data_IF_824765099708
#
_entry.id   IF_824765099708
#
_cell.length_a   1.000
_cell.length_b   1.000
_cell.length_c   1.000
_cell.angle_alpha   90.00
_cell.angle_beta   90.00
_cell.angle_gamma   90.00
#
_symmetry.space_group_name_H-M   'P 1'
#
loop_
_entity.id
_entity.type
_entity.pdbx_description
1 polymer ?
#
# COMPACT_ATOMS: atom_id res chain seq x y z
N UNK A 1 -6.31 2.35 20.68
CA UNK A 1 -4.99 2.68 20.14
C UNK A 1 -4.20 2.28 21.47
N UNK A 2 -2.75 1.27 21.42
CA UNK A 2 -1.58 1.30 21.93
C UNK A 2 -0.51 1.24 21.05
N UNK A 3 0.70 2.32 21.37
CA UNK A 3 2.22 2.60 20.59
C UNK A 3 2.57 1.12 21.21
N UNK A 4 3.36 0.21 20.29
CA UNK A 4 4.34 -1.00 20.38
C UNK A 4 5.52 -0.10 19.62
N UNK A 5 7.13 -0.49 20.40
CA UNK A 5 8.71 -0.03 20.15
C UNK A 5 8.61 -1.34 19.46
N UNK A 6 9.59 -1.67 18.41
CA UNK A 6 10.71 -2.98 18.05
C UNK A 6 12.10 -2.05 18.35
N UNK A 7 12.91 -2.22 19.22
CA UNK A 7 14.34 -1.76 18.79
C UNK A 7 14.98 -2.84 17.97
N UNK A 8 15.82 -2.44 16.69
CA UNK A 8 16.67 -3.87 16.14
C UNK A 8 18.18 -3.86 15.92
N UNK A 9 19.37 -4.76 15.88
CA UNK A 9 20.32 -4.80 15.32
C UNK A 9 20.79 -5.11 13.66
N UNK A 10 20.65 -4.00 13.15
CA UNK A 10 20.66 -4.18 11.65
C UNK A 10 22.38 -4.50 11.32
N UNK A 11 22.48 -5.19 10.34
CA UNK A 11 23.92 -5.30 9.84
C UNK A 11 25.40 -4.89 9.54
N UNK A 12 24.74 -3.44 9.86
CA UNK A 12 25.83 -2.50 9.95
C UNK A 12 26.77 -1.98 11.63
N UNK A 13 26.26 -2.85 12.34
CA UNK A 13 26.40 -3.26 14.00
C UNK A 13 26.36 -1.74 14.33
N UNK A 14 25.25 -0.96 14.44
CA UNK A 14 25.40 0.56 14.82
C UNK A 14 25.72 0.52 16.47
N UNK A 15 26.39 1.45 17.04
CA UNK A 15 27.01 1.35 18.20
C UNK A 15 26.15 3.06 18.35
N UNK A 16 25.32 2.90 19.35
CA UNK A 16 24.52 3.92 19.89
C UNK A 16 23.05 3.45 20.12
N UNK A 17 21.88 4.43 19.81
CA UNK A 17 20.75 4.07 19.78
C UNK A 17 20.01 3.05 18.59
N UNK A 18 19.43 2.29 19.18
CA UNK A 18 19.24 1.39 18.19
C UNK A 18 17.91 1.59 17.08
N UNK A 19 17.92 1.75 15.32
CA UNK A 19 17.47 1.35 14.71
C UNK A 19 15.80 0.72 15.88
N UNK A 20 14.52 1.67 15.34
CA UNK A 20 13.29 1.10 16.06
C UNK A 20 12.10 1.33 15.00
N UNK A 21 11.63 0.12 14.84
CA UNK A 21 9.98 0.16 14.43
C UNK A 21 9.05 0.62 15.15
N UNK A 22 8.21 1.79 14.97
CA UNK A 22 7.16 1.74 15.56
C UNK A 22 6.12 0.89 15.34
N UNK A 23 5.07 0.88 15.98
CA UNK A 23 3.84 -0.37 15.81
C UNK A 23 2.69 0.41 16.66
N UNK A 24 1.37 1.07 15.68
CA UNK A 24 0.22 1.85 15.85
C UNK A 24 -0.96 0.54 16.27
N UNK A 25 -1.18 -0.01 16.92
CA UNK A 25 -2.21 -1.01 17.48
C UNK A 25 -3.55 -0.03 17.80
N UNK A 26 -4.67 -0.48 16.75
CA UNK A 26 -5.54 0.09 17.28
C UNK A 26 -7.11 -1.21 17.38
N UNK A 27 -7.75 -0.40 18.22
CA UNK A 27 -8.96 -1.01 18.81
C UNK A 27 -10.24 -0.72 18.38
N UNK A 28 -10.22 0.39 18.02
CA UNK A 28 -10.87 1.56 17.97
C UNK A 28 -11.80 1.27 16.29
N UNK A 29 -11.67 0.62 15.21
CA UNK A 29 -11.54 0.98 13.95
C UNK A 29 -12.58 -0.29 13.91
N UNK A 30 -13.77 0.06 12.94
CA UNK A 30 -14.34 -0.86 11.97
C UNK A 30 -13.59 -1.69 10.68
N UNK A 31 -13.61 -2.96 10.90
CA UNK A 31 -13.13 -3.85 9.66
C UNK A 31 -14.19 -3.93 8.74
N UNK A 32 -14.63 -3.97 8.01
CA UNK A 32 -15.85 -3.77 6.82
C UNK A 32 -15.46 -4.99 5.84
N UNK A 33 -14.42 -5.02 5.41
CA UNK A 33 -14.54 -5.97 4.18
C UNK A 33 -13.05 -7.10 4.85
N UNK A 34 -13.10 -8.60 3.96
CA UNK A 34 -12.40 -9.15 4.51
C UNK A 34 -10.80 -8.72 4.10
N UNK A 35 -9.74 -9.01 4.89
CA UNK A 35 -8.40 -8.63 4.91
C UNK A 35 -7.88 -9.33 3.79
N UNK A 36 -7.18 -8.72 2.94
CA UNK A 36 -6.54 -9.65 2.05
C UNK A 36 -4.98 -9.79 1.98
N UNK A 37 -4.88 -11.24 1.74
CA UNK A 37 -3.62 -11.17 1.83
C UNK A 37 -2.27 -10.58 0.71
N UNK A 38 -1.49 -9.78 1.00
CA UNK A 38 -0.54 -9.22 0.13
C UNK A 38 1.05 -9.76 0.30
N UNK A 39 1.63 -9.79 -0.89
CA UNK A 39 3.00 -10.21 -0.43
C UNK A 39 4.03 -8.93 -0.07
N UNK A 40 4.75 -9.35 0.47
CA UNK A 40 5.19 -8.38 1.18
C UNK A 40 6.70 -8.64 0.31
N UNK A 41 6.88 -6.69 -0.30
CA UNK A 41 8.19 -7.03 -1.40
C UNK A 41 9.40 -6.99 -0.36
N UNK A 42 10.56 -8.30 -1.10
CA UNK A 42 12.00 -8.58 0.09
C UNK A 42 12.67 -8.44 -1.49
N UNK A 43 13.06 -7.48 -1.63
CA UNK A 43 14.05 -7.58 -2.72
C UNK A 43 15.47 -7.93 -2.56
N UNK A 44 15.73 -8.04 -1.50
CA UNK A 44 17.40 -8.46 -0.56
C UNK A 44 17.34 -10.12 -1.16
N UNK A 45 18.48 -10.65 -0.87
CA UNK A 45 18.84 -12.19 -1.48
C UNK A 45 18.48 -12.98 -0.19
N UNK A 46 18.33 -12.59 1.08
CA UNK A 46 17.76 -13.36 2.15
C UNK A 46 16.26 -13.87 1.98
N UNK A 47 15.55 -13.42 0.88
CA UNK A 47 14.00 -13.79 0.47
C UNK A 47 13.52 -15.19 0.57
N UNK A 48 12.64 -15.01 1.78
CA UNK A 48 12.43 -16.93 1.93
C UNK A 48 12.00 -17.42 0.31
N UNK A 49 11.91 -18.55 0.75
CA UNK A 49 11.64 -19.51 -0.98
C UNK A 49 9.96 -19.14 -1.08
N UNK A 50 9.38 -18.97 -0.18
CA UNK A 50 7.72 -18.98 0.00
C UNK A 50 7.42 -17.69 0.05
N UNK A 51 7.85 -16.89 0.14
CA UNK A 51 7.88 -15.00 0.35
C UNK A 51 7.69 -15.11 1.70
N UNK A 52 6.78 -13.67 1.77
CA UNK A 52 6.65 -13.15 3.01
C UNK A 52 5.15 -12.43 3.04
N UNK A 53 4.02 -13.00 3.29
CA UNK A 53 2.74 -12.29 3.34
C UNK A 53 2.05 -11.87 4.40
N UNK A 54 1.96 -10.79 4.07
CA UNK A 54 0.78 -9.65 5.39
C UNK A 54 -0.68 -9.59 4.83
N UNK A 55 -1.55 -10.23 6.37
CA UNK A 55 -2.95 -9.44 6.13
C UNK A 55 -3.03 -7.75 6.00
N UNK A 56 -3.43 -7.32 5.02
CA UNK A 56 -3.73 -5.74 4.55
C UNK A 56 -5.48 -5.70 4.48
N UNK A 57 -5.61 -4.67 4.90
CA UNK A 57 -6.59 -3.78 3.75
C UNK A 57 -7.06 -4.00 2.98
N UNK A 58 -8.00 -4.43 2.25
CA UNK A 58 -8.61 -4.24 1.27
C UNK A 58 -8.40 -2.98 -0.09
N UNK A 59 -8.52 -2.42 -0.83
CA UNK A 59 -7.89 -0.84 -1.39
C UNK A 59 -8.93 -0.29 -1.13
N UNK A 60 -10.54 -0.76 -1.29
CA UNK A 60 -11.73 -0.12 -1.18
C UNK A 60 -11.95 0.28 0.37
N UNK A 61 -11.25 -0.70 1.17
CA UNK A 61 -11.32 -0.06 2.90
C UNK A 61 -10.40 0.88 3.33
N UNK A 62 -9.47 0.92 2.52
CA UNK A 62 -8.07 1.85 2.73
C UNK A 62 -8.49 3.28 2.51
N UNK A 63 -9.36 3.34 1.33
CA UNK A 63 -9.46 3.99 0.19
C UNK A 63 -10.85 4.78 1.62
N UNK A 64 -11.61 4.05 1.26
CA UNK A 64 -12.98 4.46 2.52
C UNK A 64 -12.62 5.24 4.24
N UNK A 65 -11.43 4.07 4.57
CA UNK A 65 -10.86 4.92 5.63
C UNK A 65 -9.74 6.37 5.95
N UNK A 66 -9.30 6.82 4.73
CA UNK A 66 -8.52 7.60 4.39
C UNK A 66 -9.64 8.99 4.55
N UNK A 67 -10.79 8.58 2.83
CA UNK A 67 -12.01 9.48 3.23
C UNK A 67 -12.30 9.95 4.33
N UNK A 68 -12.52 8.99 5.53
CA UNK A 68 -13.55 8.86 6.91
C UNK A 68 -12.37 9.81 7.61
N UNK A 69 -10.97 9.43 7.83
CA UNK A 69 -9.67 10.09 8.55
C UNK A 69 -9.71 11.18 8.04
N UNK A 70 -9.73 11.73 6.86
CA UNK A 70 -9.82 13.29 6.38
C UNK A 70 -10.79 14.12 7.05
N UNK A 71 -11.99 13.58 6.75
CA UNK A 71 -13.39 13.86 7.82
C UNK A 71 -13.09 14.29 8.78
N UNK A 72 -12.48 13.36 9.84
CA UNK A 72 -12.54 13.64 11.43
C UNK A 72 -11.58 14.50 11.66
N UNK A 73 -10.22 14.16 10.88
CA UNK A 73 -9.36 15.40 11.56
C UNK A 73 -8.64 16.02 11.04
N UNK A 74 -9.11 16.23 9.53
CA UNK A 74 -8.57 17.19 8.33
C UNK A 74 -6.96 17.30 8.15
N UNK A 75 -6.16 16.28 8.43
CA UNK A 75 -4.81 16.13 8.11
C UNK A 75 -3.99 16.32 6.66
N UNK A 76 -3.08 16.90 6.84
CA UNK A 76 -2.45 16.97 4.61
C UNK A 76 -2.15 15.67 4.34
N UNK A 77 -2.07 14.96 5.28
CA UNK A 77 -0.87 13.29 4.84
C UNK A 77 -2.39 12.47 4.60
N UNK A 78 -3.51 12.31 5.07
CA UNK A 78 -4.94 11.74 4.55
C UNK A 78 -5.26 12.66 3.53
N UNK A 79 -5.38 13.72 2.96
CA UNK A 79 -5.71 14.45 1.77
C UNK A 79 -4.65 13.89 0.66
N UNK A 80 -3.55 14.00 1.18
CA UNK A 80 -2.62 13.54 0.23
C UNK A 80 -2.39 12.10 -0.25
N UNK A 81 -3.41 10.92 0.67
CA UNK A 81 -3.59 9.67 0.59
C UNK A 81 -4.35 9.56 -0.61
N UNK A 82 -6.10 10.17 0.07
CA UNK A 82 -7.68 10.19 -0.47
C UNK A 82 -7.14 10.59 -2.01
N UNK A 83 -6.22 11.80 -2.44
CA UNK A 83 -5.98 12.04 -4.01
C UNK A 83 -5.03 11.23 -4.56
N UNK A 84 -4.39 10.66 -4.09
CA UNK A 84 -3.49 9.82 -4.57
C UNK A 84 -3.90 8.08 -4.59
N UNK A 85 -5.08 7.40 -4.21
CA UNK A 85 -5.47 7.24 -4.50
C UNK A 85 -6.87 6.98 -5.42
N UNK A 86 -7.34 7.97 -5.12
CA UNK A 86 -8.17 8.38 -6.46
C UNK A 86 -7.52 9.03 -7.48
N UNK A 87 -6.23 9.03 -7.92
CA UNK A 87 -5.43 8.88 -8.77
C UNK A 87 -4.84 7.42 -9.75
N UNK A 88 -4.90 6.86 -8.87
CA UNK A 88 -4.60 5.29 -8.97
C UNK A 88 -5.52 4.54 -9.79
N UNK A 89 -5.37 4.90 -11.62
CA UNK A 89 -6.16 4.40 -12.32
C UNK A 89 -6.23 2.92 -12.80
N UNK A 90 -5.06 2.26 -12.30
CA UNK A 90 -4.58 0.89 -13.18
C UNK A 90 -5.48 -0.08 -11.86
N UNK A 91 -5.80 0.44 -11.01
CA UNK A 91 -6.77 -0.04 -10.24
C UNK A 91 -8.38 0.52 -10.29
N UNK A 92 -8.96 -0.44 -10.92
CA UNK A 92 -10.89 0.05 -10.51
C UNK A 92 -11.49 0.10 -10.08
N UNK A 93 -11.31 0.94 -8.74
CA UNK A 93 -11.57 0.29 -7.26
C UNK A 93 -13.15 -0.12 -7.72
N UNK A 94 -13.97 -0.68 -7.08
CA UNK A 94 -15.51 -0.80 -6.61
C UNK A 94 -16.02 0.15 -6.29
N UNK A 95 -16.67 1.32 -6.74
CA UNK A 95 -16.82 2.83 -6.66
C UNK A 95 -17.89 2.15 -5.13
N UNK A 96 -18.94 1.61 -5.70
CA UNK A 96 -19.85 0.95 -4.48
C UNK A 96 -20.06 0.62 -3.58
N UNK A 97 -18.46 -0.47 -3.54
CA UNK A 97 -17.98 -0.88 -2.39
C UNK A 97 -17.60 0.14 -1.24
N UNK A 98 -16.59 0.98 -2.24
CA UNK A 98 -15.94 1.83 -1.10
C UNK A 98 -17.12 3.13 -0.61
N UNK A 99 -17.95 3.23 -1.45
CA UNK A 99 -19.13 4.01 -0.35
C UNK A 99 -19.51 3.31 0.57
N UNK A 100 -20.56 2.41 0.58
CA UNK A 100 -20.81 0.96 1.48
C UNK A 100 -19.93 1.18 2.93
N UNK A 101 -18.74 0.94 2.42
CA UNK A 101 -17.94 0.77 3.58
C UNK A 101 -17.82 1.89 4.14
N UNK A 102 -17.43 3.36 3.30
CA UNK A 102 -17.41 4.71 4.00
C UNK A 102 -18.29 4.83 4.82
N UNK A 103 -19.59 4.18 5.00
CA UNK A 103 -20.96 4.89 5.26
C UNK A 103 -20.95 3.71 6.40
N UNK A 104 -20.14 2.58 6.82
CA UNK A 104 -20.52 1.13 7.50
C UNK A 104 -19.04 2.24 8.82
N UNK A 105 -18.32 2.80 7.74
CA UNK A 105 -16.89 3.50 9.01
C UNK A 105 -17.12 4.46 9.62
N UNK A 106 -18.19 5.75 8.66
CA UNK A 106 -18.96 6.76 9.40
C UNK A 106 -19.91 6.37 10.54
N UNK A 107 -20.58 5.50 10.78
CA UNK A 107 -21.66 5.33 11.61
C UNK A 107 -20.84 4.75 12.74
N UNK A 108 -19.93 3.63 12.39
CA UNK A 108 -18.87 3.29 13.42
C UNK A 108 -18.59 4.52 14.46
N UNK A 109 -18.15 5.60 13.82
CA UNK A 109 -17.60 6.77 14.80
C UNK A 109 -18.26 7.98 14.65
N UNK A 110 -19.72 7.57 14.52
CA UNK A 110 -20.50 9.07 14.91
C UNK A 110 -20.71 9.82 14.23
N UNK A 111 -19.82 10.06 13.13
CA UNK A 111 -19.65 11.35 11.65
C UNK A 111 -20.34 10.99 10.54
N UNK A 112 -21.33 12.04 9.92
CA UNK A 112 -22.30 12.05 8.95
C UNK A 112 -20.94 11.95 7.73
N UNK A 113 -21.27 11.25 6.75
CA UNK A 113 -20.77 10.93 5.13
C UNK A 113 -20.35 12.57 5.28
N UNK A 114 -18.96 12.51 4.24
CA UNK A 114 -18.53 13.84 3.76
C UNK A 114 -18.53 14.04 2.63
N UNK A 115 -18.69 15.31 2.85
CA UNK A 115 -18.89 16.06 0.73
C UNK A 115 -18.20 16.79 0.91
N UNK A 116 -17.66 17.08 -0.20
CA UNK A 116 -16.36 18.63 -0.33
C UNK A 116 -17.66 19.66 0.06
N UNK A 117 -18.37 20.05 -0.11
CA UNK A 117 -18.98 20.74 0.39
C UNK A 117 -18.99 21.32 1.63
N UNK A 118 -19.16 19.95 3.17
CA UNK A 118 -18.90 20.01 3.66
C UNK A 118 -17.28 20.55 4.23
N UNK A 119 -16.15 19.76 3.88
CA UNK A 119 -15.04 20.06 4.16
C UNK A 119 -14.17 21.69 3.78
N UNK A 120 -15.12 22.34 2.60
CA UNK A 120 -14.95 23.41 2.20
C UNK A 120 -15.46 24.37 3.17
N UNK A 121 -16.22 24.25 3.64
CA UNK A 121 -16.75 25.10 4.56
C UNK A 121 -16.23 25.55 6.16
N UNK A 122 -15.52 24.15 6.60
CA UNK A 122 -14.92 24.21 7.56
C UNK A 122 -13.39 24.73 7.69
N UNK A 123 -13.24 25.32 9.07
CA UNK A 123 -12.45 26.05 9.52
C UNK A 123 -10.87 25.57 9.45
N UNK A 124 -11.26 24.52 9.77
CA UNK A 124 -9.67 23.40 9.81
C UNK A 124 -9.38 23.47 8.40
N UNK A 125 -10.03 23.56 7.40
CA UNK A 125 -9.24 23.87 5.89
C UNK A 125 -8.01 24.78 5.88
N UNK A 126 -8.80 26.03 6.54
CA UNK A 126 -7.17 27.11 6.91
C UNK A 126 -6.03 26.23 7.73
N UNK A 127 -6.17 25.47 8.47
CA UNK A 127 -5.45 24.70 9.53
C UNK A 127 -4.24 23.81 8.59
N UNK A 128 -5.02 23.07 7.90
CA UNK A 128 -5.20 21.72 6.91
C UNK A 128 -3.52 22.46 5.83
N UNK A 129 -4.41 23.43 5.18
CA UNK A 129 -3.36 24.30 4.23
C UNK A 129 -2.11 24.73 4.86
N UNK A 130 -2.23 25.63 6.01
CA UNK A 130 -1.03 26.00 7.11
C UNK A 130 0.24 24.69 7.60
N UNK A 131 -0.54 23.65 7.71
CA UNK A 131 0.31 22.56 7.92
C UNK A 131 0.57 21.89 7.24
N UNK A 132 0.50 22.04 5.61
CA UNK A 132 0.92 21.19 4.70
C UNK A 132 2.17 20.68 4.55
N UNK A 133 3.09 22.12 4.58
CA UNK A 133 4.34 22.31 4.97
C UNK A 133 4.99 21.40 5.63
N UNK A 134 4.48 22.19 7.00
CA UNK A 134 4.97 21.31 8.19
C UNK A 134 4.89 19.60 8.23
N UNK A 135 3.53 18.79 7.79
CA UNK A 135 3.61 17.71 7.83
C UNK A 135 4.15 16.11 6.84
N UNK A 136 4.31 17.41 5.64
CA UNK A 136 4.88 16.30 4.44
C UNK A 136 5.62 17.02 3.57
N UNK A 137 6.68 17.98 4.07
CA UNK A 137 7.93 18.56 3.34
C UNK A 137 9.13 17.65 3.82
N UNK A 138 9.40 16.48 4.96
CA UNK A 138 10.52 15.93 5.80
C UNK A 138 10.16 14.65 4.52
N UNK A 139 8.45 14.37 4.41
CA UNK A 139 8.44 12.80 4.02
C UNK A 139 8.47 12.54 2.19
N UNK A 140 8.56 13.87 1.82
CA UNK A 140 8.09 13.58 0.15
C UNK A 140 9.71 14.73 -0.27
N UNK A 141 10.20 14.29 -1.24
CA UNK A 141 11.55 14.33 -2.32
C UNK A 141 11.22 15.93 -2.98
N UNK A 142 10.02 16.04 -2.69
CA UNK A 142 9.45 18.17 -3.11
C UNK A 142 8.20 17.72 -2.87
N UNK A 143 8.19 18.96 -1.90
CA UNK A 143 6.51 19.30 -1.85
C UNK A 143 5.25 19.41 -3.15
N UNK A 144 4.83 18.87 -3.46
CA UNK A 144 3.79 19.32 -4.55
C UNK A 144 2.92 20.79 -3.64
N UNK A 145 2.11 21.45 -3.97
CA UNK A 145 1.49 22.51 -4.15
C UNK A 145 0.26 22.24 -3.50
N UNK A 146 0.08 22.38 -2.54
CA UNK A 146 -1.64 22.43 -1.73
C UNK A 146 -2.55 22.33 -2.88
N UNK A 147 -3.06 23.90 -3.05
CA UNK A 147 -3.88 23.77 -3.98
C UNK A 147 -4.08 22.62 -4.99
N UNK A 148 -3.34 22.10 -5.59
CA UNK A 148 -3.41 20.96 -6.33
C UNK A 148 -3.89 20.06 -6.33
N UNK A 149 -4.13 19.71 -4.65
CA UNK A 149 -4.99 18.40 -4.27
C UNK A 149 -6.19 18.84 -3.90
N UNK A 150 -6.36 20.48 -3.16
CA UNK A 150 -7.50 20.69 -2.66
C UNK A 150 -8.50 20.78 -3.82
N UNK A 151 -7.95 21.18 -4.68
CA UNK A 151 -9.10 21.66 -5.97
C UNK A 151 -9.24 20.43 -6.68
N UNK A 152 -8.60 18.96 -6.95
CA UNK A 152 -9.21 17.98 -7.14
C UNK A 152 -10.07 16.86 -6.33
N UNK A 153 -10.04 17.60 -4.87
CA UNK A 153 -10.87 16.82 -4.04
C UNK A 153 -12.32 16.81 -3.97
N UNK A 154 -12.78 17.67 -4.86
CA UNK A 154 -14.49 17.54 -5.12
C UNK A 154 -14.72 16.44 -6.38
N UNK A 155 -13.80 16.24 -7.22
CA UNK A 155 -13.94 15.25 -8.24
C UNK A 155 -13.89 13.79 -7.63
N UNK A 156 -12.79 13.82 -6.49
CA UNK A 156 -13.08 12.60 -5.42
C UNK A 156 -14.33 12.04 -4.92
N UNK A 157 -15.10 12.94 -4.71
CA UNK A 157 -16.66 13.16 -4.29
C UNK A 157 -17.46 12.71 -4.95
N UNK A 158 -17.52 13.43 -6.35
CA UNK A 158 -18.39 13.49 -7.45
C UNK A 158 -18.87 11.70 -7.91
N UNK A 159 -17.16 11.49 -7.95
CA UNK A 159 -16.86 10.08 -8.68
C UNK A 159 -17.95 9.40 -7.53
N UNK A 160 -17.17 9.31 -6.13
CA UNK A 160 -17.77 8.48 -4.89
C UNK A 160 -19.26 8.70 -5.10
N UNK A 161 -20.05 9.57 -4.98
CA UNK A 161 -21.57 9.66 -5.01
C UNK A 161 -22.30 8.94 -6.39
N UNK A 162 -21.52 9.09 -7.04
CA UNK A 162 -21.86 8.64 -8.94
C UNK A 162 -22.66 9.59 -9.16
N UNK A 163 -22.31 10.93 -9.14
CA UNK A 163 -22.30 12.46 -10.20
C UNK A 163 -21.78 12.13 -11.34
N UNK A 164 -19.94 11.62 -10.76
CA UNK A 164 -19.85 11.83 -12.22
C UNK A 164 -18.73 10.25 -12.22
N UNK A 165 -18.51 9.80 -13.18
CA UNK A 165 -17.60 8.64 -13.71
C UNK A 165 -16.17 9.58 -13.32
N UNK A 166 -15.39 8.68 -13.07
CA UNK A 166 -14.25 8.55 -12.89
C UNK A 166 -13.82 9.33 -14.35
N UNK A 167 -13.11 10.25 -14.55
CA UNK A 167 -12.80 10.82 -16.05
C UNK A 167 -11.44 9.58 -16.67
N UNK A 168 -11.77 8.95 -17.14
CA UNK A 168 -10.39 7.52 -18.25
C UNK A 168 -9.91 8.75 -18.58
N UNK A 169 -9.21 8.85 -18.58
CA UNK A 169 -7.91 9.48 -19.29
C UNK A 169 -7.21 8.25 -20.64
N UNK A 170 -7.08 9.24 -21.15
CA UNK A 170 -6.62 8.60 -22.67
C UNK A 170 -5.43 8.10 -22.46
N UNK A 171 -4.92 6.66 -23.17
CA UNK A 171 -3.80 5.97 -22.80
C UNK A 171 -2.77 6.93 -23.49
N UNK A 172 -1.35 7.14 -23.40
CA UNK A 172 -0.08 7.97 -23.98
C UNK A 172 0.18 7.62 -25.04
N UNK A 173 -0.01 7.72 -26.27
CA UNK A 173 0.04 7.48 -27.51
C UNK A 173 1.30 6.33 -27.84
N UNK A 174 0.82 5.47 -28.27
CA UNK A 174 2.16 4.43 -28.40
C UNK A 174 2.88 4.79 -30.10
N UNK A 175 3.87 4.54 -29.89
CA UNK A 175 4.77 4.28 -31.05
C UNK A 175 4.96 3.31 -32.01
N UNK A 176 5.11 3.37 -33.51
CA UNK A 176 5.37 2.30 -34.12
C UNK A 176 6.93 1.57 -33.63
N UNK A 177 6.97 -0.02 -33.25
CA UNK A 177 8.37 -0.80 -32.64
C UNK A 177 8.17 -1.12 -31.18
N UNK A 178 7.23 -0.60 -30.22
CA UNK A 178 7.12 -0.40 -29.16
C UNK A 178 6.14 -1.97 -28.90
N UNK A 179 6.58 -2.75 -27.88
CA UNK A 179 6.33 -4.08 -27.19
C UNK A 179 5.31 -3.41 -26.29
N UNK A 180 3.41 -3.58 -26.80
CA UNK A 180 2.40 -3.13 -26.19
C UNK A 180 2.53 -4.22 -25.00
N UNK A 181 2.76 -5.31 -25.10
CA UNK A 181 2.71 -6.28 -23.85
C UNK A 181 3.79 -6.10 -22.40
N UNK A 182 4.79 -5.47 -23.01
CA UNK A 182 5.47 -4.97 -21.87
C UNK A 182 4.85 -4.01 -20.82
N UNK A 183 5.16 -3.91 -19.56
CA UNK A 183 4.78 -3.44 -18.91
C UNK A 183 6.23 -3.32 -17.49
N UNK A 184 5.82 -2.07 -17.22
CA UNK A 184 6.91 -1.42 -16.16
C UNK A 184 6.67 -2.24 -14.40
N UNK A 185 7.77 -2.91 -14.10
CA UNK A 185 7.49 -3.57 -13.17
C UNK A 185 7.00 -2.68 -11.48
N UNK A 186 6.66 -2.86 -10.91
CA UNK A 186 5.56 -2.77 -9.54
C UNK A 186 6.57 -1.37 -9.17
N UNK A 187 8.42 -1.69 -8.82
CA UNK A 187 9.25 -0.99 -8.42
C UNK A 187 10.44 -1.14 -8.83
N UNK A 188 11.20 -0.18 -8.51
CA UNK A 188 12.73 -0.20 -8.57
C UNK A 188 13.41 -1.68 -8.15
N UNK A 189 12.98 -2.06 -9.12
CA UNK A 189 15.21 -3.17 -9.78
C UNK A 189 15.52 -1.78 -9.97
N UNK A 190 16.68 -1.94 -8.78
CA UNK A 190 18.40 -1.21 -9.65
C UNK A 190 18.36 -1.19 -11.13
N UNK A 191 17.70 -1.26 -11.93
CA UNK A 191 17.93 -1.23 -12.74
C UNK A 191 19.47 -1.76 -13.97
N UNK A 192 20.00 -1.24 -13.44
CA UNK A 192 21.79 -0.91 -13.23
C UNK A 192 21.67 -0.11 -14.17
N UNK A 193 21.01 1.22 -14.12
CA UNK A 193 20.85 2.75 -14.75
C UNK A 193 21.71 3.70 -13.34
N UNK A 194 22.04 4.84 -14.21
CA UNK A 194 22.78 5.87 -13.27
C UNK A 194 21.76 6.93 -13.20
N UNK A 195 20.07 7.11 -13.56
CA UNK A 195 19.42 7.72 -12.95
C UNK A 195 18.60 6.89 -12.27
N UNK A 196 18.06 7.92 -11.35
CA UNK A 196 17.28 7.39 -10.09
C UNK A 196 15.74 7.60 -10.77
N UNK A 197 15.18 6.58 -11.35
CA UNK A 197 14.14 6.66 -12.12
C UNK A 197 12.49 6.94 -11.09
N UNK A 198 12.75 6.52 -9.81
CA UNK A 198 12.35 6.57 -9.03
C UNK A 198 11.59 8.23 -9.13
N UNK A 199 12.52 9.16 -9.02
CA UNK A 199 12.23 10.69 -9.18
C UNK A 199 11.30 11.13 -10.43
N UNK A 200 11.22 10.57 -11.56
CA UNK A 200 10.25 10.63 -12.30
C UNK A 200 8.84 10.07 -11.86
N UNK A 201 8.82 8.74 -11.25
CA UNK A 201 7.45 7.86 -10.99
C UNK A 201 7.00 9.16 -10.04
N UNK A 202 8.09 9.69 -8.82
CA UNK A 202 7.41 10.67 -8.23
C UNK A 202 7.07 12.01 -8.73
N UNK A 203 7.03 12.34 -9.34
CA UNK A 203 7.13 13.64 -10.39
C UNK A 203 5.45 13.25 -10.78
N UNK A 204 5.63 12.24 -11.78
CA UNK A 204 4.29 11.69 -12.14
C UNK A 204 3.02 11.49 -11.27
N UNK A 205 3.80 10.56 -10.32
CA UNK A 205 2.44 10.16 -9.75
C UNK A 205 1.71 11.52 -8.66
N UNK A 206 2.66 12.83 -8.92
CA UNK A 206 2.49 14.32 -7.50
C UNK A 206 1.88 14.97 -8.87
N UNK A 207 1.59 14.74 -10.17
CA UNK A 207 1.61 15.65 -11.51
C UNK A 207 2.54 16.72 -11.40
N UNK A 208 3.82 16.91 -11.30
CA UNK A 208 4.99 17.83 -10.93
C UNK A 208 5.93 17.47 -12.67
N UNK A 209 6.24 18.65 -12.84
CA UNK A 209 7.18 18.78 -13.85
C UNK A 209 8.70 18.33 -13.47
N UNK A 210 9.23 17.82 -14.46
CA UNK A 210 10.47 17.18 -14.24
C UNK A 210 11.68 17.81 -14.88
N UNK A 211 12.73 18.41 -14.41
CA UNK A 211 13.66 18.78 -15.26
C UNK A 211 14.89 17.68 -15.75
N UNK A 212 15.19 17.29 -17.14
CA UNK A 212 15.31 16.32 -17.27
C UNK A 212 16.46 16.73 -18.41
N UNK A 213 18.01 16.20 -17.85
CA UNK A 213 19.22 16.65 -18.25
C UNK A 213 19.75 15.52 -19.59
N UNK A 214 19.02 15.93 -20.76
CA UNK A 214 19.32 14.87 -21.95
C UNK A 214 20.33 15.22 -22.84
N UNK A 215 20.99 14.46 -23.60
CA UNK A 215 22.16 15.25 -24.64
C UNK A 215 22.72 16.43 -24.30
N UNK A 216 23.00 17.16 -22.80
CA UNK A 216 23.55 18.37 -22.75
C UNK A 216 22.33 19.49 -23.04
N UNK A 217 21.67 19.45 -22.72
CA UNK A 217 20.46 20.16 -22.59
C UNK A 217 19.40 19.50 -21.52
N UNK A 218 19.10 20.83 -20.90
CA UNK A 218 18.24 20.99 -19.53
C UNK A 218 16.54 20.93 -20.55
N UNK A 219 15.82 20.32 -19.91
CA UNK A 219 14.34 20.14 -20.89
C UNK A 219 13.52 20.19 -19.37
N UNK A 220 12.14 20.96 -19.29
CA UNK A 220 11.20 20.95 -18.39
C UNK A 220 10.21 19.82 -19.06
N UNK A 221 9.49 18.65 -18.83
CA UNK A 221 9.11 18.14 -19.20
C UNK A 221 7.79 17.31 -18.13
N UNK A 222 6.30 16.99 -18.71
CA UNK A 222 5.35 16.33 -18.18
C UNK A 222 5.55 14.62 -18.12
N UNK A 223 5.85 14.05 -17.38
CA UNK A 223 6.18 12.62 -17.52
C UNK A 223 4.90 11.84 -17.75
N UNK A 224 4.87 11.29 -18.71
CA UNK A 224 3.09 10.23 -18.63
C UNK A 224 3.80 8.54 -18.69
N UNK A 225 4.59 8.11 -19.52
CA UNK A 225 4.79 6.55 -19.44
C UNK A 225 6.28 5.91 -19.80
N UNK A 226 5.94 4.71 -19.30
CA UNK A 226 7.58 4.22 -19.57
C UNK A 226 7.29 2.70 -20.63
N UNK A 227 8.05 2.56 -21.38
CA UNK A 227 7.17 1.89 -22.48
C UNK A 227 8.63 1.14 -23.22
N UNK A 228 8.35 -0.06 -23.82
CA UNK A 228 10.08 -0.83 -23.93
C UNK A 228 9.73 -0.83 -25.59
N UNK A 229 11.09 -0.99 -26.36
CA UNK A 229 11.11 -1.00 -27.56
C UNK A 229 11.01 -2.86 -27.86
N UNK A 230 10.32 -3.32 -28.93
CA UNK A 230 10.94 -4.08 -29.69
C UNK A 230 12.25 -4.83 -29.63
N UNK A 231 13.54 -3.86 -29.01
CA UNK A 231 14.76 -4.14 -29.58
C UNK A 231 15.38 -4.29 -27.67
N UNK A 232 14.26 -3.85 -27.08
CA UNK A 232 14.97 -3.68 -25.63
C UNK A 232 15.08 -2.83 -24.81
N UNK A 233 15.32 -1.22 -25.78
CA UNK A 233 15.49 -0.29 -25.29
C UNK A 233 14.32 0.54 -24.34
N UNK A 234 14.29 1.05 -23.39
CA UNK A 234 13.37 2.05 -22.25
C UNK A 234 13.24 2.99 -22.72
N UNK A 235 12.28 3.69 -22.81
CA UNK A 235 11.36 5.05 -23.47
C UNK A 235 10.60 5.84 -22.30
N UNK A 236 11.07 6.82 -21.97
CA UNK A 236 10.18 7.58 -21.54
C UNK A 236 9.54 8.02 -22.18
N UNK A 237 8.06 8.58 -22.38
CA UNK A 237 7.44 9.54 -23.16
C UNK A 237 6.79 10.20 -22.06
N UNK A 238 6.92 11.99 -22.84
CA UNK A 238 6.74 12.65 -21.78
C UNK A 238 6.34 14.34 -22.78
N UNK A 239 5.79 15.21 -22.23
CA UNK A 239 5.08 16.20 -22.99
C UNK A 239 6.45 17.14 -23.10
N UNK A 240 7.06 17.99 -23.82
CA UNK A 240 7.50 19.12 -23.13
C UNK A 240 6.72 20.42 -22.65
N UNK A 241 7.03 20.68 -21.46
CA UNK A 241 6.05 21.35 -20.77
C UNK A 241 5.92 23.17 -21.59
N UNK A 242 7.02 23.66 -21.67
CA UNK A 242 6.94 24.76 -22.79
C UNK A 242 6.24 24.43 -24.23
N UNK A 243 6.35 23.46 -24.75
CA UNK A 243 5.81 24.07 -26.21
C UNK A 243 4.83 22.78 -26.38
N UNK A 244 4.52 22.16 -25.43
CA UNK A 244 3.14 20.84 -25.45
C UNK A 244 3.68 19.66 -26.64
N UNK A 245 4.93 19.59 -26.64
CA UNK A 245 5.65 18.33 -28.11
C UNK A 245 5.25 17.12 -27.36
N UNK A 246 5.12 16.40 -27.99
CA UNK A 246 5.35 14.64 -27.47
C UNK A 246 6.82 14.42 -28.16
N UNK A 247 7.17 13.91 -27.07
CA UNK A 247 8.69 13.66 -27.40
C UNK A 247 9.08 12.10 -26.08
N UNK A 248 9.76 11.12 -26.97
CA UNK A 248 10.40 10.05 -26.21
C UNK A 248 11.98 10.02 -25.80
N UNK A 249 12.52 9.72 -25.09
CA UNK A 249 13.12 9.67 -24.25
C UNK A 249 14.08 8.37 -23.82
N UNK A 250 15.04 8.14 -24.61
CA UNK A 250 16.07 6.88 -24.35
C UNK A 250 16.10 6.58 -22.77
N UNK A 251 15.81 5.92 -22.24
CA UNK A 251 16.46 6.44 -20.53
C UNK A 251 18.08 5.82 -20.11
N UNK A 252 18.63 5.22 -20.78
CA UNK A 252 19.73 5.35 -21.21
C UNK A 252 20.26 5.98 -21.27
N UNK A 253 20.17 7.11 -21.94
CA UNK A 253 20.96 8.00 -22.43
C UNK A 253 20.33 9.12 -21.63
N UNK A 254 19.74 9.31 -20.48
CA UNK A 254 19.09 10.50 -19.44
C UNK A 254 20.77 10.60 -18.48
N UNK A 255 21.11 11.84 -18.76
CA UNK A 255 22.69 12.35 -18.05
C UNK A 255 21.85 12.60 -16.46
N UNK A 256 20.64 13.13 -16.27
CA UNK A 256 20.29 13.49 -14.83
C UNK A 256 19.01 13.87 -15.06
N UNK A 257 17.98 13.97 -13.66
CA UNK A 257 16.12 14.17 -13.76
C UNK A 257 16.55 14.88 -12.13
N UNK A 258 15.67 15.73 -12.14
CA UNK A 258 15.37 16.74 -10.88
C UNK A 258 13.66 16.80 -10.80
N UNK A 259 12.85 16.75 -9.76
CA UNK A 259 11.62 17.02 -9.73
C UNK A 259 11.57 18.54 -9.86
N UNK A 260 10.51 19.21 -9.71
CA UNK A 260 10.38 20.77 -9.72
C UNK A 260 9.08 20.70 -8.87
N UNK A 261 8.75 22.00 -8.46
CA UNK A 261 7.69 22.39 -7.85
C UNK A 261 6.47 22.90 -8.80
N UNK A 262 6.67 22.28 -10.01
CA UNK A 262 5.78 23.25 -11.07
C UNK A 262 4.52 22.07 -11.67
N UNK A 263 3.33 22.27 -11.12
CA UNK A 263 2.54 21.25 -11.30
C UNK A 263 2.11 21.39 -13.07
N UNK A 264 1.47 20.63 -13.67
CA UNK A 264 0.58 20.22 -14.76
C UNK A 264 -0.30 19.34 -14.61
N UNK A 265 -1.65 19.47 -15.57
CA UNK A 265 -2.32 19.19 -15.68
C UNK A 265 -2.47 17.88 -16.39
N UNK A 266 -2.42 16.33 -16.29
CA UNK A 266 -2.58 15.37 -16.99
C UNK A 266 -3.62 15.17 -18.35
N UNK A 267 -2.82 15.36 -19.25
CA UNK A 267 -3.66 15.19 -20.67
C UNK A 267 -4.10 14.23 -21.19
N UNK A 268 -2.68 13.12 -20.60
CA UNK A 268 -3.35 11.58 -20.89
C UNK A 268 -3.30 10.67 -19.59
N UNK A 269 -3.37 9.70 -19.69
CA UNK A 269 -2.92 8.65 -18.55
C UNK A 269 -1.65 8.52 -18.24
N UNK A 270 -1.57 8.62 -17.21
CA UNK A 270 -0.51 8.39 -16.43
C UNK A 270 0.11 6.99 -16.19
N UNK A 271 0.99 6.65 -16.59
CA UNK A 271 1.34 4.97 -16.62
C UNK A 271 2.88 4.93 -16.50
N UNK A 272 3.06 6.12 -15.26
CA UNK A 272 3.74 5.40 -14.46
C UNK A 272 3.94 5.10 -13.16
N UNK A 273 2.99 4.11 -12.93
CA UNK A 273 2.48 4.08 -12.17
C UNK A 273 3.79 3.31 -10.55
N UNK A 274 3.89 4.31 -9.57
CA UNK A 274 4.81 3.96 -8.34
C UNK A 274 4.22 2.44 -8.12
N UNK A 275 3.05 1.71 -7.83
CA UNK A 275 3.23 0.30 -7.53
C UNK A 275 2.86 -0.61 -9.25
N UNK A 276 2.94 -0.08 -10.35
CA UNK A 276 2.77 -0.91 -11.68
C UNK A 276 1.04 -1.29 -11.41
N UNK A 277 0.94 -2.16 -12.22
CA UNK A 277 -0.59 -2.49 -12.31
C UNK A 277 -0.85 -3.80 -11.08
N UNK A 278 -1.30 -3.49 -9.95
CA UNK A 278 -1.69 -5.07 -9.11
C UNK A 278 -3.16 -5.77 -10.06
N UNK A 279 -2.35 -7.28 -10.36
CA UNK A 279 -3.25 -8.13 -10.76
C UNK A 279 -4.23 -8.48 -9.72
N UNK A 280 -5.07 -7.29 -10.00
CA UNK A 280 -6.28 -8.63 -8.99
C UNK A 280 -7.08 -9.32 -10.22
N UNK A 281 -6.78 -10.93 -9.65
CA UNK A 281 -7.42 -11.89 -10.57
C UNK A 281 -8.95 -11.54 -10.93
N UNK A 282 -9.32 -12.03 -12.13
CA UNK A 282 -10.93 -11.90 -12.37
C UNK A 282 -11.56 -12.42 -11.51
N UNK A 283 -12.17 -11.90 -10.73
CA UNK A 283 -13.22 -12.12 -9.85
C UNK A 283 -14.41 -12.69 -10.18
N UNK A 284 -14.44 -14.17 -10.48
CA UNK A 284 -16.12 -14.58 -11.27
C UNK A 284 -17.43 -14.25 -10.54
N UNK A 285 -17.48 -12.81 -10.79
CA UNK A 285 -19.00 -12.64 -9.81
C UNK A 285 -20.08 -14.12 -9.75
N UNK A 286 -19.90 -14.27 -9.22
CA UNK A 286 -21.12 -15.50 -9.01
C UNK A 286 -22.85 -14.14 -8.18
N UNK A 287 -23.26 -13.98 -9.11
CA UNK A 287 -24.50 -13.05 -8.73
C UNK A 287 -25.04 -13.82 -7.96
N UNK A 288 -25.20 -13.44 -6.40
CA UNK A 288 -26.11 -13.80 -5.23
C UNK A 288 -27.07 -12.20 -5.08
N UNK A 289 -28.21 -12.80 -5.86
CA UNK A 289 -29.02 -11.50 -4.84
C UNK A 289 -29.29 -11.50 -3.55
N UNK A 290 -29.43 -10.95 -3.44
CA UNK A 290 -29.58 -10.62 -1.59
C UNK A 290 -31.54 -11.55 -1.26
N UNK A 291 -31.49 -12.46 -0.97
CA UNK A 291 -32.41 -13.10 -0.48
C UNK A 291 -33.01 -12.89 0.72
N UNK A 292 -34.12 -12.49 1.31
CA UNK A 292 -34.85 -11.88 2.32
C UNK A 292 -34.54 -12.86 3.62
N UNK A 293 -34.65 -12.23 4.65
CA UNK A 293 -34.18 -13.26 6.02
C UNK A 293 -35.02 -14.22 6.05
N UNK A 294 -35.23 -15.21 6.29
CA UNK A 294 -36.07 -16.22 7.31
C UNK A 294 -35.78 -16.57 8.53
N UNK A 295 -36.32 -16.70 9.45
CA UNK A 295 -36.27 -17.53 10.37
C UNK A 295 -36.06 -18.90 10.92
N UNK A 296 -34.87 -19.68 11.31
CA UNK A 296 -35.15 -20.92 11.26
C UNK A 296 -34.12 -21.78 12.00
N UNK A 297 -34.14 -21.84 13.10
CA UNK A 297 -33.32 -22.00 13.97
C UNK A 297 -32.55 -23.95 13.81
N UNK A 298 -31.32 -23.98 13.49
CA UNK A 298 -30.96 -25.33 13.84
C UNK A 298 -29.45 -25.83 14.51
N UNK A 299 -29.37 -26.32 15.54
CA UNK A 299 -28.09 -26.30 16.34
C UNK A 299 -26.70 -26.81 14.99
N UNK A 300 -25.89 -26.25 14.56
CA UNK A 300 -24.81 -26.40 13.64
C UNK A 300 -23.26 -26.76 15.11
N UNK A 301 -23.05 -27.77 14.84
CA UNK A 301 -21.97 -28.67 15.88
C UNK A 301 -20.41 -27.94 15.36
N UNK A 302 -20.01 -26.82 15.88
CA UNK A 302 -18.71 -26.15 15.87
C UNK A 302 -18.03 -27.26 15.76
N UNK A 303 -17.07 -27.16 14.68
CA UNK A 303 -15.86 -28.00 14.50
C UNK A 303 -14.35 -27.04 15.07
N UNK A 304 -14.24 -27.03 16.58
CA UNK A 304 -13.34 -25.92 16.42
C UNK A 304 -11.31 -26.34 15.83
N UNK A 305 -11.19 -25.90 14.99
CA UNK A 305 -10.38 -25.70 14.59
C UNK A 305 -9.02 -24.71 15.16
N UNK A 306 -8.45 -25.65 15.79
CA UNK A 306 -7.03 -25.08 16.80
C UNK A 306 -6.18 -23.99 16.28
N UNK A 307 -6.01 -23.21 16.36
CA UNK A 307 -4.57 -22.13 15.54
C UNK A 307 -4.29 -21.26 16.51
N UNK A 308 -3.16 -21.98 17.30
CA UNK A 308 -2.59 -21.52 18.09
C UNK A 308 -1.70 -22.03 18.27
N UNK A 309 -0.05 -21.18 18.53
CA UNK A 309 1.13 -21.80 18.64
C UNK A 309 1.39 -23.23 19.56
N UNK A 310 2.20 -24.31 19.23
CA UNK A 310 2.24 -25.78 19.67
C UNK A 310 3.70 -25.55 20.30
N UNK A 311 4.30 -25.37 21.94
CA UNK A 311 5.56 -25.35 22.29
C UNK A 311 5.96 -26.84 22.59
N UNK A 312 6.98 -26.81 21.55
CA UNK A 312 7.72 -27.93 21.97
C UNK A 312 8.98 -28.13 23.33
N UNK A 313 8.59 -28.94 24.36
CA UNK A 313 9.30 -28.66 25.81
C UNK A 313 9.75 -30.22 25.25
N UNK A 314 11.30 -30.00 25.89
CA UNK A 314 12.38 -30.93 25.93
C UNK A 314 12.85 -31.33 27.80
N UNK A 315 12.49 -32.56 27.95
CA UNK A 315 12.54 -33.15 29.26
C UNK A 315 13.76 -32.88 29.68
N UNK A 316 14.45 -32.17 30.98
CA UNK A 316 15.95 -31.89 31.35
C UNK A 316 16.58 -33.54 31.83
N UNK A 317 15.77 -34.63 31.89
CA UNK A 317 16.43 -36.11 32.93
C UNK A 317 16.63 -37.10 31.58
N UNK A 318 15.76 -36.69 30.71
CA UNK A 318 15.57 -37.56 29.53
C UNK A 318 15.80 -37.15 28.32
N UNK A 319 15.96 -36.01 27.98
CA UNK A 319 15.82 -35.46 26.55
C UNK A 319 14.52 -35.74 25.13
N UNK A 320 13.51 -36.38 26.12
CA UNK A 320 11.97 -36.50 25.85
C UNK A 320 11.09 -35.73 25.23
N UNK A 321 10.88 -35.33 23.77
CA UNK A 321 9.84 -34.61 23.56
C UNK A 321 8.38 -34.38 23.69
N UNK A 322 7.77 -33.06 24.14
CA UNK A 322 5.90 -32.94 24.29
C UNK A 322 5.52 -32.07 23.48
N UNK A 323 4.69 -32.27 23.05
CA UNK A 323 4.07 -30.43 22.69
C UNK A 323 2.96 -30.07 22.87
N UNK A 324 3.32 -28.82 23.90
CA UNK A 324 1.81 -28.30 24.26
C UNK A 324 1.00 -26.86 23.94
N UNK A 325 0.09 -26.84 23.78
CA UNK A 325 -1.00 -25.92 22.89
C UNK A 325 -0.47 -24.56 23.98
N UNK A 326 -0.09 -24.25 25.19
CA UNK A 326 0.13 -23.07 26.45
C UNK A 326 1.23 -23.66 26.63
N UNK A 327 1.94 -22.16 26.62
CA UNK A 327 3.43 -22.11 27.09
C UNK A 327 3.19 -22.49 28.96
N UNK A 328 3.61 -24.10 29.13
CA UNK A 328 4.23 -24.84 30.30
C UNK A 328 5.19 -25.56 30.00
N UNK A 329 5.98 -25.50 31.08
CA UNK A 329 7.67 -26.31 31.00
C UNK A 329 7.25 -27.90 32.07
N UNK A 330 5.69 -27.81 32.76
CA UNK A 330 5.17 -29.29 33.57
C UNK A 330 5.23 -29.97 32.31
N UNK A 331 5.81 -31.72 33.17
CA UNK A 331 6.02 -32.86 32.60
C UNK A 331 4.72 -33.40 33.14
N UNK A 332 4.09 -34.40 32.83
CA UNK A 332 3.39 -35.16 33.10
C UNK A 332 4.38 -36.33 33.33
N UNK A 333 3.75 -37.66 34.16
CA UNK A 333 4.69 -38.92 34.20
C UNK A 333 4.67 -39.57 33.26
N UNK A 334 6.07 -39.73 32.70
CA UNK A 334 6.14 -40.10 31.21
C UNK A 334 7.74 -40.94 31.79
N UNK A 335 7.47 -41.91 30.61
CA UNK A 335 8.77 -43.05 29.97
C UNK A 335 9.70 -42.08 29.19
N UNK A 336 10.91 -42.47 29.64
CA UNK A 336 12.22 -41.95 28.81
C UNK A 336 12.09 -43.25 27.18
N UNK A 337 13.46 -42.63 26.86
CA UNK A 337 13.60 -42.98 25.09
C UNK A 337 13.23 -44.75 25.20
N UNK A 338 14.41 -45.34 26.57
CA UNK A 338 14.33 -46.70 26.74
C UNK A 338 13.16 -47.48 27.29
N UNK A 339 12.20 -46.67 27.27
CA UNK A 339 10.83 -47.49 28.04
C UNK A 339 10.83 -47.27 29.96
N UNK A 340 12.07 -47.14 30.34
CA UNK A 340 11.80 -46.77 31.95
C UNK A 340 11.01 -45.54 32.90
N UNK A 341 10.55 -45.54 33.70
CA UNK A 341 9.88 -44.48 34.21
C UNK A 341 11.11 -43.46 34.20
N UNK A 342 10.88 -41.95 33.74
CA UNK A 342 11.47 -40.96 34.01
C UNK A 342 11.26 -40.41 35.28
N UNK A 343 12.18 -39.58 36.01
CA UNK A 343 11.89 -38.82 37.45
C UNK A 343 11.50 -37.64 36.91
N UNK A 344 11.62 -36.97 36.11
CA UNK A 344 11.51 -36.01 35.17
C UNK A 344 10.57 -35.35 35.23
N UNK A 345 9.66 -33.96 35.89
CA UNK A 345 8.63 -33.30 35.78
C UNK A 345 8.61 -31.97 35.46
N UNK A 346 10.00 -31.38 34.70
CA UNK A 346 9.96 -30.15 33.78
C UNK A 346 10.93 -30.33 32.84
N UNK A 347 10.33 -29.26 32.01
CA UNK A 347 11.58 -28.94 30.89
C UNK A 347 12.06 -28.20 30.44
N UNK A 348 12.76 -27.58 29.30
CA UNK A 348 12.69 -26.39 28.78
C UNK A 348 12.33 -26.37 27.27
N UNK A 349 11.48 -24.91 26.99
CA UNK A 349 11.56 -24.79 25.73
C UNK A 349 12.25 -24.80 24.36
N UNK A 350 12.37 -25.85 23.28
CA UNK A 350 13.17 -26.17 22.25
C UNK A 350 12.59 -25.45 21.11
N UNK A 351 11.44 -25.38 20.69
CA UNK A 351 11.04 -25.10 19.33
C UNK A 351 8.90 -24.23 20.11
N UNK A 352 8.71 -23.51 18.76
CA UNK A 352 7.99 -22.88 19.09
C UNK A 352 6.58 -23.38 17.65
N UNK A 353 5.85 -24.22 17.19
CA UNK A 353 5.28 -24.45 16.07
C UNK A 353 4.41 -23.84 16.00
N UNK A 354 3.59 -23.58 14.62
CA UNK A 354 3.23 -22.81 14.29
C UNK A 354 2.06 -23.89 13.26
N UNK A 355 0.59 -23.95 12.96
CA UNK A 355 -0.02 -25.10 12.79
C UNK A 355 -0.90 -24.25 11.91
#
# INVERSE_FOLDING_TARGET
>A
SVEGRIEYRGPMQQRGSLPRITLDITDDEALVLEPIACRVHHPYSDSPSEGIQARCYAYEELFAEKIRALAERERPRDLYDVIHLYRHGDINPDRSLVATTLDAKCRFKGIDIPTATVLENKPERVELASEWANMLAHQLPVLPPFDQFWQELPQVFAWLSGEAAKIESTPYPAQVGEDLAWRPPSWAQSWGQKVPFEVIRFAAANHLCVDLAYQRSQRLIEPYSLRRTKEGNLLLHAIRHASGEHRAYRVDQIEGASVTDIPFIPKYAIELTPAGPIHAPSTQRTSHSPGRPLSGRGPVRSIKSHHGPLYVIECYACGKRFTHEKYNMKLSKHKDKQGHPCYGRMGHLIDTKWS
#
